data_IF_696077619581
#
_entry.id   IF_696077619581
#
_cell.length_a   1.000
_cell.length_b   1.000
_cell.length_c   1.000
_cell.angle_alpha   90.00
_cell.angle_beta   90.00
_cell.angle_gamma   90.00
#
_symmetry.space_group_name_H-M   'P 1'
#
loop_
_entity.id
_entity.type
_entity.pdbx_description
1 polymer ?
#
# COMPACT_ATOMS: atom_id res chain seq x y z
N UNK A 1 1.22 -4.61 -14.92
CA UNK A 1 0.19 -4.17 -14.08
C UNK A 1 1.06 -3.97 -12.57
N UNK A 2 1.48 -2.95 -12.04
CA UNK A 2 2.33 -3.22 -10.65
C UNK A 2 1.29 -4.07 -9.90
N UNK A 3 2.16 -5.33 -8.89
CA UNK A 3 0.49 -5.68 -8.19
C UNK A 3 1.43 -5.22 -6.65
N UNK A 4 0.18 -4.89 -6.00
CA UNK A 4 0.64 -4.70 -4.49
C UNK A 4 -0.46 -5.75 -3.67
N UNK A 5 0.92 -6.58 -2.22
CA UNK A 5 0.24 -7.34 -1.66
C UNK A 5 -0.26 -6.62 -0.44
N UNK A 6 -1.31 -6.70 -0.06
CA UNK A 6 -2.03 -5.97 1.33
C UNK A 6 -2.81 -6.77 1.85
N UNK A 7 -2.15 -6.78 3.30
CA UNK A 7 -2.66 -7.54 4.63
C UNK A 7 -4.39 -7.31 4.61
N UNK A 8 -5.30 -7.93 4.13
CA UNK A 8 -6.64 -8.09 4.24
C UNK A 8 -7.38 -7.08 5.38
N UNK A 9 -6.91 -7.53 6.75
CA UNK A 9 -7.29 -7.37 7.97
C UNK A 9 -6.87 -5.38 8.53
N UNK A 10 -5.80 -5.27 8.07
CA UNK A 10 -5.31 -4.09 8.05
C UNK A 10 -5.86 -2.94 7.25
N UNK A 11 -6.05 -3.30 5.87
CA UNK A 11 -7.09 -2.79 4.90
C UNK A 11 -8.50 -2.50 5.29
N UNK A 12 -8.95 -3.56 5.81
CA UNK A 12 -10.54 -3.14 6.39
C UNK A 12 -10.68 -2.51 8.03
N UNK A 13 -9.57 -2.55 8.37
CA UNK A 13 -9.35 -1.30 9.70
C UNK A 13 -9.10 -0.05 9.44
N UNK A 14 -8.48 0.52 8.35
CA UNK A 14 -7.84 1.71 7.38
C UNK A 14 -9.24 1.55 7.10
N UNK A 15 -9.70 1.59 6.42
CA UNK A 15 -11.30 1.70 5.55
C UNK A 15 -12.73 2.42 6.66
N UNK A 16 -12.14 1.41 7.97
CA UNK A 16 -13.50 1.46 9.01
C UNK A 16 -14.58 0.41 8.52
N UNK A 17 -14.29 -0.43 7.63
CA UNK A 17 -15.30 -1.02 7.28
C UNK A 17 -14.87 -2.89 6.45
N UNK A 18 -15.25 -3.70 7.49
CA UNK A 18 -15.09 -4.91 6.83
C UNK A 18 -15.44 -5.44 5.39
N UNK A 19 -15.12 -5.76 4.60
CA UNK A 19 -15.55 -6.26 3.11
C UNK A 19 -15.88 -8.10 3.11
N UNK A 20 -16.94 -8.36 2.40
CA UNK A 20 -16.13 -9.99 2.19
C UNK A 20 -15.62 -9.42 0.39
N UNK A 21 -14.66 -11.07 -0.27
CA UNK A 21 -13.84 -10.90 -1.24
C UNK A 21 -14.60 -10.07 -2.30
N UNK A 22 -15.72 -10.96 -2.43
CA UNK A 22 -17.10 -10.76 -3.51
C UNK A 22 -17.56 -9.04 -3.29
N UNK A 23 -17.74 -7.89 -2.20
CA UNK A 23 -17.56 -7.17 -2.09
C UNK A 23 -16.46 -6.29 -2.69
N UNK A 24 -15.56 -6.52 -1.68
CA UNK A 24 -14.41 -5.78 -2.22
C UNK A 24 -13.90 -6.17 -3.73
N UNK A 25 -13.63 -6.87 -4.19
CA UNK A 25 -13.56 -7.29 -5.93
C UNK A 25 -14.72 -6.46 -6.41
N UNK A 26 -15.84 -6.06 -6.34
CA UNK A 26 -16.31 -4.88 -6.71
C UNK A 26 -16.49 -4.20 -6.88
N UNK A 27 -15.69 -3.28 -5.72
CA UNK A 27 -15.09 -1.99 -5.11
C UNK A 27 -14.37 -1.82 -6.18
N UNK A 28 -13.07 -2.39 -5.93
CA UNK A 28 -12.02 -2.74 -7.20
C UNK A 28 -12.51 -2.55 -8.13
N UNK A 29 -13.30 -3.14 -8.99
CA UNK A 29 -13.90 -3.07 -10.42
C UNK A 29 -14.25 -1.39 -10.37
N UNK A 30 -14.94 -0.73 -9.81
CA UNK A 30 -15.63 -0.03 -9.68
C UNK A 30 -14.80 1.53 -9.55
N UNK A 31 -13.70 1.08 -9.35
CA UNK A 31 -12.36 1.78 -8.76
C UNK A 31 -11.61 2.04 -9.72
N UNK A 32 -11.77 1.02 -11.15
CA UNK A 32 -10.85 0.76 -11.94
C UNK A 32 -9.38 0.10 -11.58
N UNK A 33 -9.17 -0.76 -10.54
CA UNK A 33 -8.55 -1.88 -10.30
C UNK A 33 -8.77 -3.22 -9.89
N UNK A 34 -7.95 -4.22 -10.09
CA UNK A 34 -8.09 -5.78 -9.84
C UNK A 34 -7.59 -6.58 -8.83
N UNK A 35 -8.63 -7.45 -8.19
CA UNK A 35 -7.97 -8.30 -7.48
C UNK A 35 -7.84 -9.58 -7.95
N UNK A 36 -6.54 -9.72 -7.73
CA UNK A 36 -5.51 -10.63 -8.52
C UNK A 36 -5.72 -11.98 -7.92
N UNK A 37 -5.26 -12.57 -6.40
CA UNK A 37 -5.32 -13.29 -5.86
C UNK A 37 -5.66 -13.50 -4.35
N UNK A 38 -6.24 -14.11 -3.79
CA UNK A 38 -6.66 -13.91 -2.29
C UNK A 38 -5.45 -15.04 -1.49
N UNK A 39 -4.73 -14.69 -1.05
CA UNK A 39 -3.98 -15.74 -0.57
C UNK A 39 -2.71 -15.58 0.89
N UNK A 40 -2.17 -16.36 1.39
CA UNK A 40 -1.37 -16.32 2.81
C UNK A 40 -0.32 -16.48 2.87
N UNK A 41 0.64 -15.40 3.56
CA UNK A 41 2.27 -16.55 3.14
C UNK A 41 2.45 -17.42 3.24
N UNK A 42 1.79 -18.49 4.14
CA UNK A 42 1.94 -19.55 4.33
C UNK A 42 1.82 -20.55 2.54
N UNK A 43 0.90 -19.95 2.04
CA UNK A 43 0.36 -20.59 0.58
C UNK A 43 1.15 -19.92 -0.08
N UNK A 44 2.14 -18.69 -0.20
CA UNK A 44 2.49 -18.52 -0.99
C UNK A 44 4.29 -19.32 -0.70
N UNK A 45 4.87 -19.40 0.40
CA UNK A 45 5.69 -20.01 0.66
C UNK A 45 6.03 -21.37 0.22
N UNK A 46 4.90 -21.68 0.40
CA UNK A 46 4.62 -23.26 -0.04
C UNK A 46 4.61 -23.44 -1.25
N UNK A 47 4.14 -22.92 -2.19
CA UNK A 47 3.64 -22.27 -4.10
C UNK A 47 5.31 -22.29 -4.35
N UNK A 48 5.97 -21.36 -4.00
CA UNK A 48 7.24 -21.08 -4.53
C UNK A 48 8.26 -22.16 -4.29
N UNK A 49 8.19 -22.82 -2.99
CA UNK A 49 9.92 -23.40 -2.29
C UNK A 49 9.63 -24.87 -2.25
N UNK A 50 8.12 -25.02 -2.01
CA UNK A 50 7.60 -26.67 -2.25
C UNK A 50 7.78 -27.42 -1.09
N UNK A 51 9.00 -26.72 -0.28
CA UNK A 51 9.12 -26.92 0.97
C UNK A 51 8.31 -26.47 2.51
N UNK A 52 7.38 -27.52 3.25
CA UNK A 52 6.72 -27.76 4.07
C UNK A 52 7.00 -27.56 5.53
N UNK A 53 8.35 -27.62 5.71
CA UNK A 53 9.26 -26.71 7.02
C UNK A 53 9.08 -25.63 6.94
N UNK A 54 9.50 -25.07 5.82
CA UNK A 54 9.84 -23.44 5.82
C UNK A 54 8.40 -22.83 6.34
N UNK A 55 7.13 -23.17 6.30
CA UNK A 55 6.13 -22.87 6.34
C UNK A 55 5.05 -22.78 7.78
N UNK A 56 6.30 -23.54 8.38
CA UNK A 56 5.52 -23.66 10.16
C UNK A 56 5.40 -22.18 10.68
N UNK A 57 6.48 -21.21 10.40
CA UNK A 57 6.92 -20.15 11.46
C UNK A 57 6.11 -18.97 10.38
N UNK A 58 5.04 -19.24 9.45
CA UNK A 58 4.92 -18.37 8.44
C UNK A 58 3.48 -18.16 8.77
N UNK A 59 3.15 -16.74 8.51
CA UNK A 59 1.56 -16.25 8.83
C UNK A 59 0.77 -16.58 8.05
N UNK A 60 -0.51 -17.35 8.74
CA UNK A 60 -1.54 -17.27 7.96
C UNK A 60 -2.69 -15.87 8.00
N UNK A 61 -1.95 -14.98 7.72
CA UNK A 61 -2.38 -13.75 7.23
C UNK A 61 -2.99 -13.97 5.86
N UNK A 62 -4.31 -13.20 5.71
CA UNK A 62 -5.04 -12.96 4.21
C UNK A 62 -4.29 -11.81 3.49
N UNK A 63 -4.17 -11.99 2.65
CA UNK A 63 -2.93 -11.59 1.91
C UNK A 63 -3.82 -11.06 0.69
N UNK A 64 -4.25 -9.65 0.42
CA UNK A 64 -5.09 -9.39 -1.08
C UNK A 64 -3.78 -8.89 -1.99
N UNK A 65 -3.90 -9.61 -3.36
CA UNK A 65 -2.62 -8.91 -4.15
C UNK A 65 -3.57 -8.64 -5.28
N UNK A 66 -3.39 -6.86 -5.19
CA UNK A 66 -4.51 -6.08 -6.00
C UNK A 66 -3.04 -5.28 -7.17
N UNK A 67 -3.82 -5.60 -8.01
CA UNK A 67 -3.63 -5.14 -9.72
C UNK A 67 -3.92 -3.43 -9.98
N UNK A 68 -2.41 -2.89 -9.61
CA UNK A 68 -2.78 -1.41 -9.56
C UNK A 68 -2.35 -1.01 -11.26
N UNK A 69 -2.98 0.29 -12.40
CA UNK A 69 -2.71 0.31 -13.31
C UNK A 69 -1.58 1.32 -13.47
N UNK A 70 -0.18 1.05 -14.26
CA UNK A 70 0.76 1.74 -14.37
C UNK A 70 1.05 3.41 -14.33
N UNK A 71 -0.05 3.85 -14.50
CA UNK A 71 -0.02 5.14 -14.28
C UNK A 71 -0.54 5.98 -13.19
N UNK A 72 -0.75 5.12 -12.05
CA UNK A 72 -1.14 5.73 -10.74
C UNK A 72 -0.19 5.33 -9.55
N UNK A 73 0.96 5.97 -9.75
CA UNK A 73 1.84 5.87 -8.37
C UNK A 73 1.47 6.20 -7.16
N UNK A 74 0.45 6.87 -6.61
CA UNK A 74 -0.14 7.33 -5.38
C UNK A 74 -1.13 5.61 -4.74
N UNK A 75 -0.96 5.17 -5.76
CA UNK A 75 -1.88 3.59 -5.06
C UNK A 75 -1.04 2.48 -4.51
N UNK A 76 0.47 2.48 -5.04
CA UNK A 76 1.46 1.34 -4.79
C UNK A 76 1.96 1.21 -2.91
N UNK A 77 0.78 2.22 -2.19
CA UNK A 77 1.13 1.53 -1.04
C UNK A 77 -0.03 1.47 -0.34
N UNK A 78 -0.72 0.63 0.91
CA UNK A 78 -1.43 0.84 1.62
C UNK A 78 -2.07 2.25 2.42
N UNK A 79 -1.39 2.77 2.25
CA UNK A 79 -2.19 4.79 2.78
C UNK A 79 -2.84 5.36 1.37
N UNK A 80 -2.13 4.93 0.42
CA UNK A 80 -2.70 5.53 -1.15
C UNK A 80 -3.55 4.76 -1.41
N UNK A 81 -3.92 3.93 -1.00
CA UNK A 81 -5.12 2.71 -1.78
C UNK A 81 -6.26 3.45 -0.69
N UNK A 82 -6.01 3.30 0.62
CA UNK A 82 -7.11 3.37 1.31
C UNK A 82 -7.33 5.36 1.19
N UNK A 83 -6.57 6.06 1.12
CA UNK A 83 -7.11 7.73 0.97
C UNK A 83 -7.96 7.76 -0.70
N UNK A 84 -7.17 7.11 -1.91
CA UNK A 84 -8.05 7.01 -2.72
C UNK A 84 -9.33 6.45 -2.94
N UNK A 85 -9.75 5.33 -2.53
CA UNK A 85 -10.75 4.18 -1.75
C UNK A 85 -11.79 5.20 -1.36
N UNK A 86 -11.38 5.97 0.20
CA UNK A 86 -12.12 6.50 1.08
C UNK A 86 -12.80 7.80 0.09
N UNK A 87 -12.01 8.45 -0.65
CA UNK A 87 -12.65 9.83 -1.46
C UNK A 87 -13.00 8.92 -2.38
N UNK A 88 -13.11 8.26 -3.65
CA UNK A 88 -14.37 7.47 -4.08
C UNK A 88 -15.40 7.36 -3.36
N UNK A 89 -15.46 6.62 -2.57
CA UNK A 89 -16.48 6.46 -1.46
C UNK A 89 -16.84 7.71 -1.08
N UNK A 90 -16.50 8.92 -0.87
CA UNK A 90 -17.13 10.17 -0.53
C UNK A 90 -16.92 10.25 1.29
N UNK A 91 -16.32 9.75 1.81
CA UNK A 91 -16.42 8.97 2.74
C UNK A 91 -15.17 10.55 3.57
N UNK A 92 -14.16 10.66 2.86
CA UNK A 92 -13.75 12.26 3.01
C UNK A 92 -13.55 12.73 1.67
N UNK A 93 -12.79 14.30 2.23
CA UNK A 93 -12.19 14.97 0.87
C UNK A 93 -11.67 15.15 0.58
N UNK A 94 -10.98 15.01 -0.84
CA UNK A 94 -9.16 14.70 -1.36
C UNK A 94 -8.17 15.82 -0.41
N UNK A 95 -7.16 15.06 0.18
CA UNK A 95 -6.54 15.78 0.97
C UNK A 95 -5.79 17.00 0.02
N UNK A 96 -5.46 18.21 0.90
CA UNK A 96 -4.55 19.03 0.33
C UNK A 96 -3.30 18.93 0.91
N UNK A 97 -2.31 18.26 0.02
CA UNK A 97 -1.03 18.48 0.35
C UNK A 97 -0.01 19.80 0.50
N UNK A 98 0.29 20.44 1.26
CA UNK A 98 1.16 21.87 0.87
C UNK A 98 2.36 21.69 1.87
N UNK A 99 3.32 22.18 1.75
CA UNK A 99 4.18 22.63 1.89
C UNK A 99 4.22 23.47 3.37
N UNK A 100 4.37 22.91 3.92
CA UNK A 100 5.37 23.67 5.46
C UNK A 100 6.37 23.67 6.00
N UNK A 101 7.16 24.56 6.72
CA UNK A 101 7.84 24.71 7.77
C UNK A 101 7.69 23.45 8.90
N UNK A 102 9.43 22.62 8.85
CA UNK A 102 9.37 21.99 10.41
C UNK A 102 8.67 23.02 11.24
N UNK A 103 8.23 22.22 12.67
CA UNK A 103 7.76 22.77 13.46
C UNK A 103 8.55 23.03 14.62
N UNK A 104 9.75 22.56 14.43
CA UNK A 104 10.90 23.13 15.67
C UNK A 104 11.81 22.80 14.59
N UNK A 105 12.44 24.54 14.64
CA UNK A 105 13.84 24.97 14.02
C UNK A 105 15.11 24.08 14.02
N UNK A 106 15.02 23.27 15.11
CA UNK A 106 16.04 22.69 15.39
C UNK A 106 16.38 20.91 14.26
N UNK A 107 14.95 21.03 14.18
CA UNK A 107 14.62 19.85 12.77
C UNK A 107 15.45 19.78 11.55
N UNK A 108 15.58 21.37 11.63
CA UNK A 108 16.13 21.69 9.86
C UNK A 108 17.63 20.86 9.49
N UNK A 109 17.66 20.47 8.97
CA UNK A 109 19.08 19.63 8.63
C UNK A 109 19.77 20.84 7.24
N UNK A 110 20.63 20.84 7.33
CA UNK A 110 21.16 21.95 6.73
C UNK A 110 22.53 21.24 5.93
N UNK A 111 22.85 21.12 4.54
CA UNK A 111 23.64 20.34 3.76
C UNK A 111 24.45 21.91 3.92
N UNK A 112 25.66 21.60 4.33
CA UNK A 112 26.80 22.56 3.65
C UNK A 112 27.60 22.10 2.44
N UNK A 113 27.22 22.41 1.51
CA UNK A 113 28.42 22.14 0.58
C UNK A 113 29.79 23.23 0.12
N UNK A 114 30.99 22.61 0.56
CA UNK A 114 31.81 23.16 0.62
C UNK A 114 32.78 23.63 -0.46
N UNK A 115 33.38 25.23 -0.84
CA UNK A 115 34.03 25.35 -1.74
C UNK A 115 34.65 24.13 -2.48
N UNK A 116 35.82 23.31 -1.79
CA UNK A 116 36.26 22.17 -2.75
C UNK A 116 35.15 21.04 -3.40
N UNK A 117 34.19 21.30 -3.25
CA UNK A 117 32.90 20.50 -4.28
C UNK A 117 32.87 21.07 -5.34
N UNK A 118 33.62 21.95 -5.75
CA UNK A 118 33.48 22.67 -7.10
C UNK A 118 34.85 22.51 -7.70
N UNK A 119 35.81 21.82 -7.57
CA UNK A 119 36.70 21.68 -8.21
C UNK A 119 36.49 20.79 -9.05
N UNK A 120 36.06 20.67 -10.14
CA UNK A 120 35.75 19.82 -11.23
C UNK A 120 36.78 20.77 -12.37
#
# INVERSE_FOLDING_TARGET
MPTIGIKRDLLFEALGKKYTDDEFQKLCFEFGLELDEVTTEKQMLTKEQGDVAAAQDASEEVIYRIDIPANRYDLLCLEGLVNGLLVFLEKIKPQRYVLVEPKDEQSTQVIKVLPETAQI
#
